data_IF_167898978178
#
_entry.id   IF_167898978178
#
_cell.length_a   1.000
_cell.length_b   1.000
_cell.length_c   1.000
_cell.angle_alpha   90.00
_cell.angle_beta   90.00
_cell.angle_gamma   90.00
#
_symmetry.space_group_name_H-M   'P 1'
#
loop_
_entity.id
_entity.type
_entity.pdbx_description
1 polymer ?
#
# COMPACT_ATOMS: atom_id res chain seq x y z
N UNK A 1 -7.72 -5.53 -7.40
CA UNK A 1 -7.42 -4.04 -7.54
C UNK A 1 -6.54 -3.61 -8.84
N UNK A 2 -5.76 -3.70 -8.59
CA UNK A 2 -4.46 -2.95 -9.31
C UNK A 2 -4.35 -2.66 -11.06
N UNK A 3 -4.98 -4.01 -11.51
CA UNK A 3 -5.21 -4.04 -12.68
C UNK A 3 -5.96 -2.82 -13.44
N UNK A 4 -7.25 -3.15 -12.99
CA UNK A 4 -8.74 -1.69 -13.05
C UNK A 4 -8.23 -0.46 -12.98
N UNK A 5 -7.09 -0.37 -11.52
CA UNK A 5 -6.54 1.18 -11.62
C UNK A 5 -5.36 1.69 -12.51
N UNK A 6 -5.19 0.74 -13.11
CA UNK A 6 -3.53 1.13 -13.87
C UNK A 6 -4.23 1.30 -15.21
N UNK A 7 -5.88 0.30 -15.94
CA UNK A 7 -6.50 0.77 -16.74
C UNK A 7 -6.66 2.18 -16.99
N UNK A 8 -7.57 2.81 -15.60
CA UNK A 8 -8.37 3.91 -15.43
C UNK A 8 -7.36 5.28 -15.31
N UNK A 9 -5.98 4.85 -14.87
CA UNK A 9 -4.98 5.69 -14.66
C UNK A 9 -4.66 6.43 -16.58
N UNK A 10 -4.43 5.00 -16.88
CA UNK A 10 -3.59 5.10 -18.53
C UNK A 10 -5.07 6.06 -19.20
N UNK A 11 -6.47 5.31 -19.16
CA UNK A 11 -7.56 6.17 -20.03
C UNK A 11 -7.49 8.15 -19.45
N UNK A 12 -7.38 7.94 -17.89
CA UNK A 12 -7.01 9.83 -17.53
C UNK A 12 -6.01 10.44 -18.28
N UNK A 13 -4.91 9.66 -18.23
CA UNK A 13 -3.86 10.46 -19.20
C UNK A 13 -3.69 10.52 -20.98
N UNK A 14 -4.72 9.24 -21.36
CA UNK A 14 -4.66 9.52 -22.91
C UNK A 14 -5.02 10.68 -23.29
N UNK A 15 -5.78 11.62 -22.21
CA UNK A 15 -6.29 13.02 -23.12
C UNK A 15 -5.52 13.89 -22.96
N UNK A 16 -4.39 13.71 -22.05
CA UNK A 16 -2.98 14.62 -21.94
C UNK A 16 -3.59 15.92 -21.34
N UNK A 17 -4.18 15.57 -19.92
CA UNK A 17 -4.77 16.52 -19.03
C UNK A 17 -4.39 17.68 -18.56
N UNK A 18 -4.54 18.88 -18.74
CA UNK A 18 -3.52 19.73 -17.70
C UNK A 18 -4.18 19.93 -16.03
N UNK A 19 -4.68 19.21 -15.78
CA UNK A 19 -4.98 18.61 -14.45
C UNK A 19 -5.81 17.24 -14.10
N UNK A 20 -5.31 16.34 -13.39
CA UNK A 20 -5.79 15.13 -12.85
C UNK A 20 -6.65 15.16 -11.55
N UNK A 21 -7.82 14.73 -11.72
CA UNK A 21 -7.93 14.58 -9.96
C UNK A 21 -8.40 12.92 -9.68
N UNK A 22 -7.85 12.82 -8.52
CA UNK A 22 -7.52 11.57 -8.13
C UNK A 22 -8.21 11.19 -7.09
N UNK A 23 -9.79 10.36 -6.97
CA UNK A 23 -10.29 10.47 -5.41
C UNK A 23 -10.33 8.77 -5.44
N UNK A 24 -9.86 8.90 -3.88
CA UNK A 24 -9.10 7.77 -3.42
C UNK A 24 -8.70 6.59 -4.28
N UNK A 25 -7.65 7.02 -4.73
CA UNK A 25 -6.87 6.34 -6.15
C UNK A 25 -6.45 5.08 -5.23
N UNK A 26 -5.85 4.95 -4.51
CA UNK A 26 -5.06 3.46 -3.90
C UNK A 26 -6.04 2.30 -2.85
N UNK A 27 -7.42 2.96 -2.93
CA UNK A 27 -8.43 1.92 -2.24
C UNK A 27 -8.26 0.65 -2.55
N UNK A 28 -8.47 -0.27 -1.66
CA UNK A 28 -8.63 -1.62 -1.93
C UNK A 28 -7.08 -2.77 -2.66
N UNK A 29 -6.26 -1.59 -2.44
CA UNK A 29 -4.74 -1.82 -3.00
C UNK A 29 -3.78 -2.44 -1.20
N UNK A 30 -3.21 -3.10 -1.47
CA UNK A 30 -1.92 -3.35 -0.63
C UNK A 30 -1.03 -2.26 -0.63
N UNK A 31 -0.24 -2.08 0.63
CA UNK A 31 0.27 -0.81 1.13
C UNK A 31 1.59 -0.24 0.19
N UNK A 32 1.97 -1.33 -0.35
CA UNK A 32 3.13 -1.35 -1.34
C UNK A 32 3.11 -1.08 -2.23
N UNK A 33 1.54 -1.47 -3.05
CA UNK A 33 1.19 -1.45 -4.50
C UNK A 33 0.49 -0.07 -4.48
N UNK A 34 0.10 0.53 -3.68
CA UNK A 34 -0.68 1.96 -3.28
C UNK A 34 0.95 2.86 -3.66
N UNK A 35 1.56 2.86 -2.84
CA UNK A 35 3.00 3.52 -2.82
C UNK A 35 3.67 3.57 -4.43
N UNK A 36 3.21 2.30 -4.78
CA UNK A 36 4.05 2.62 -6.31
C UNK A 36 3.19 3.48 -7.32
N UNK A 37 1.47 3.43 -7.04
CA UNK A 37 1.13 4.04 -7.65
C UNK A 37 1.37 5.62 -7.95
N UNK A 38 1.30 5.78 -6.50
CA UNK A 38 1.57 7.23 -5.76
C UNK A 38 2.77 7.98 -6.72
N UNK A 39 3.32 6.70 -6.54
CA UNK A 39 5.30 7.29 -7.44
C UNK A 39 5.01 7.11 -8.47
N UNK A 40 4.45 6.57 -9.11
CA UNK A 40 3.86 6.37 -10.95
C UNK A 40 3.09 8.24 -11.19
N UNK A 41 2.15 8.57 -10.29
CA UNK A 41 1.10 9.61 -10.74
C UNK A 41 2.09 10.79 -10.37
N UNK A 42 3.14 11.09 -9.61
CA UNK A 42 3.74 11.72 -9.02
C UNK A 42 4.94 12.20 -10.06
N UNK A 43 5.60 10.70 -11.15
CA UNK A 43 6.31 10.68 -12.14
C UNK A 43 5.44 11.55 -13.13
N UNK A 44 4.28 10.95 -13.89
CA UNK A 44 3.93 11.32 -14.52
C UNK A 44 3.36 12.83 -14.55
N UNK A 45 3.24 13.42 -13.05
CA UNK A 45 2.39 14.77 -13.07
C UNK A 45 3.84 15.48 -13.47
N UNK A 46 4.93 15.40 -13.32
CA UNK A 46 6.29 15.71 -13.50
C UNK A 46 6.59 15.38 -15.38
N UNK A 47 6.52 14.49 -15.65
CA UNK A 47 7.09 14.70 -16.97
C UNK A 47 5.76 15.10 -18.16
N UNK A 48 4.64 14.95 -18.20
CA UNK A 48 3.66 15.58 -18.37
C UNK A 48 2.93 17.62 -17.89
N UNK A 49 4.17 18.19 -16.89
CA UNK A 49 3.28 19.32 -16.58
C UNK A 49 1.98 19.25 -16.07
N UNK A 50 1.32 18.31 -15.52
CA UNK A 50 0.34 18.53 -15.12
C UNK A 50 -0.05 18.65 -13.60
N UNK A 51 -1.36 19.21 -13.46
CA UNK A 51 -1.34 19.74 -12.02
C UNK A 51 -1.99 18.46 -11.30
N UNK A 52 -1.94 18.01 -10.28
CA UNK A 52 -2.60 16.74 -9.45
C UNK A 52 -3.42 16.72 -8.18
N UNK A 53 -4.60 17.19 -8.07
CA UNK A 53 -5.48 16.88 -7.02
C UNK A 53 -5.70 15.24 -6.76
N UNK A 54 -4.84 15.21 -4.93
CA UNK A 54 -5.29 14.16 -4.61
C UNK A 54 -6.46 13.95 -3.59
N UNK A 55 -7.30 13.43 -3.74
CA UNK A 55 -8.60 12.78 -2.28
C UNK A 55 -7.79 11.50 -1.53
N UNK A 56 -7.73 11.91 -0.35
CA UNK A 56 -7.18 10.91 0.22
C UNK A 56 -7.32 11.14 1.95
N UNK A 57 -8.02 10.29 2.50
CA UNK A 57 -8.47 9.95 4.06
C UNK A 57 -6.67 9.66 4.80
N UNK A 58 -5.83 9.00 3.99
CA UNK A 58 -4.47 8.66 4.50
C UNK A 58 -3.19 9.99 4.25
N UNK A 59 -3.10 10.48 5.33
CA UNK A 59 -1.86 11.51 5.85
C UNK A 59 -0.75 11.11 5.63
N UNK A 60 0.04 10.20 5.39
CA UNK A 60 1.10 9.21 5.44
C UNK A 60 1.73 9.52 4.11
N UNK A 61 0.37 9.27 3.01
CA UNK A 61 0.52 8.73 2.01
C UNK A 61 0.60 10.24 1.37
N UNK A 62 -0.46 10.85 1.77
CA UNK A 62 -0.56 12.74 0.95
C UNK A 62 0.71 13.68 1.89
N UNK A 63 1.62 13.09 2.37
CA UNK A 63 2.90 13.55 3.09
C UNK A 63 4.06 13.36 2.52
N UNK A 64 3.36 11.85 1.68
CA UNK A 64 5.17 11.61 0.64
C UNK A 64 5.09 12.20 -0.41
N UNK A 65 3.85 12.76 -0.85
CA UNK A 65 3.93 13.60 -2.28
C UNK A 65 3.29 14.36 -2.75
N UNK A 66 2.49 14.95 -1.69
CA UNK A 66 1.83 16.83 -1.35
C UNK A 66 2.89 17.32 -1.65
N UNK A 67 2.57 18.80 -2.43
CA UNK A 67 3.39 19.90 -2.14
C UNK A 67 2.37 20.92 -1.11
N UNK A 68 0.91 21.15 -1.13
CA UNK A 68 0.25 21.66 -0.63
C UNK A 68 -0.79 20.85 -0.16
N UNK A 69 -1.39 20.89 1.14
CA UNK A 69 -2.60 20.05 2.33
C UNK A 69 -3.49 20.94 2.39
N UNK A 70 -4.96 20.53 2.23
CA UNK A 70 -6.72 20.91 2.36
C UNK A 70 -6.86 20.32 3.33
N UNK A 71 -6.99 20.26 4.76
CA UNK A 71 -7.66 19.50 5.99
C UNK A 71 -9.04 19.88 5.78
N UNK A 72 -10.22 19.13 5.30
CA UNK A 72 -11.64 19.70 4.79
C UNK A 72 -12.59 18.59 6.12
N UNK A 73 -13.56 19.46 6.86
CA UNK A 73 -14.46 19.17 7.55
C UNK A 73 -15.65 19.23 7.41
N UNK A 74 -17.00 18.23 7.33
CA UNK A 74 -18.33 18.98 7.23
C UNK A 74 -18.35 19.62 6.01
N UNK A 75 -17.43 19.45 5.00
CA UNK A 75 -17.53 20.64 3.35
C UNK A 75 -17.20 21.64 3.76
N UNK A 76 -16.14 22.04 4.95
CA UNK A 76 -15.73 23.08 4.72
C UNK A 76 -14.04 22.68 5.29
N UNK A 77 -12.90 23.56 4.20
CA UNK A 77 -11.67 23.78 4.35
C UNK A 77 -11.45 24.57 5.92
N UNK A 78 -10.58 23.21 7.21
CA UNK A 78 -10.53 23.75 7.86
C UNK A 78 -9.21 24.44 8.17
N UNK A 79 -8.26 23.91 7.15
CA UNK A 79 -7.07 24.00 7.41
C UNK A 79 -6.25 24.20 6.11
N UNK A 80 -5.71 24.84 5.07
CA UNK A 80 -4.72 24.93 4.60
C UNK A 80 -2.99 25.19 4.49
N UNK A 81 -2.26 24.56 4.17
CA UNK A 81 -1.01 24.95 4.31
C UNK A 81 -0.27 24.06 3.65
N UNK A 82 1.54 24.48 3.68
CA UNK A 82 2.69 23.69 2.76
C UNK A 82 2.46 22.11 3.75
N UNK A 83 2.72 20.98 2.79
CA UNK A 83 2.99 19.92 3.75
C UNK A 83 3.79 19.93 4.52
N UNK A 84 4.95 20.57 4.58
CA UNK A 84 5.63 20.41 5.45
C UNK A 84 5.41 21.35 7.01
N UNK A 85 4.91 22.53 6.44
CA UNK A 85 3.95 23.48 7.99
C UNK A 85 3.16 22.35 8.55
N UNK A 86 1.87 21.92 7.53
CA UNK A 86 1.21 21.07 7.97
C UNK A 86 1.26 19.99 9.13
N UNK A 87 2.46 19.05 8.98
CA UNK A 87 2.86 17.97 9.45
C UNK A 87 3.51 18.46 10.78
N UNK A 88 4.21 19.74 10.72
CA UNK A 88 5.06 20.21 11.59
C UNK A 88 4.44 20.87 12.97
N UNK A 89 3.58 21.72 12.51
CA UNK A 89 2.76 22.63 13.63
C UNK A 89 1.65 22.84 12.93
N UNK A 90 0.86 21.86 12.86
CA UNK A 90 -1.10 21.96 12.71
C UNK A 90 -1.58 22.73 13.38
N UNK A 91 -2.29 23.59 13.04
CA UNK A 91 -2.88 24.73 13.58
C UNK A 91 -4.14 24.58 14.66
N UNK A 92 -5.06 23.81 12.85
CA UNK A 92 -6.55 24.17 13.24
C UNK A 92 -6.82 22.31 14.58
N UNK A 93 -7.34 22.74 15.75
CA UNK A 93 -7.92 21.35 16.50
C UNK A 93 -8.11 20.10 15.24
N UNK A 94 -8.73 19.94 14.38
CA UNK A 94 -8.86 19.12 14.01
C UNK A 94 -7.87 18.52 13.17
N UNK A 95 -7.09 19.00 12.59
CA UNK A 95 -6.25 18.30 12.14
C UNK A 95 -4.96 17.84 12.44
N UNK A 96 -4.88 18.75 14.34
CA UNK A 96 -3.94 17.83 15.58
C UNK A 96 -4.44 16.60 15.74
N UNK A 97 -6.06 16.11 15.38
CA UNK A 97 -6.83 15.13 15.59
C UNK A 97 -6.70 13.80 14.79
N UNK A 98 -6.70 14.44 13.96
CA UNK A 98 -6.44 13.37 12.87
C UNK A 98 -4.61 12.86 12.42
N UNK A 99 -3.54 13.90 12.65
CA UNK A 99 -2.13 13.81 12.96
C UNK A 99 -2.08 12.79 14.22
N UNK A 100 -2.68 12.70 15.54
CA UNK A 100 -2.59 12.24 16.62
C UNK A 100 -2.95 10.88 16.67
N UNK A 101 -4.26 10.58 15.76
CA UNK A 101 -5.09 9.39 15.42
C UNK A 101 -4.31 8.53 14.71
N UNK A 102 -3.27 8.79 14.00
CA UNK A 102 -1.82 8.09 13.21
C UNK A 102 -1.53 7.90 14.36
N UNK A 103 -0.70 5.93 14.26
CA UNK A 103 -0.08 5.39 15.14
C UNK A 103 1.40 5.61 15.53
N UNK A 104 1.52 6.85 15.97
CA UNK A 104 2.74 7.20 16.43
C UNK A 104 3.64 6.51 17.52
N UNK A 105 4.29 5.37 17.33
CA UNK A 105 4.52 4.34 18.38
C UNK A 105 5.74 3.49 18.53
N UNK A 106 6.79 3.34 18.74
CA UNK A 106 7.58 2.16 19.08
C UNK A 106 6.59 0.78 19.62
N UNK A 107 6.37 -0.27 19.31
CA UNK A 107 5.78 -1.48 19.66
C UNK A 107 5.88 -1.43 21.42
N UNK A 108 4.91 -1.35 21.82
CA UNK A 108 5.47 -1.77 23.54
C UNK A 108 5.77 -2.69 23.48
N UNK A 109 6.91 -2.55 24.12
CA UNK A 109 8.35 -3.39 24.43
C UNK A 109 7.73 -4.12 26.20
N UNK A 110 7.03 -5.42 25.75
CA UNK A 110 6.63 -6.16 26.70
C UNK A 110 7.46 -7.29 26.54
N UNK A 111 7.70 -7.62 28.03
CA UNK A 111 8.58 -8.50 28.96
C UNK A 111 8.49 -9.83 28.31
N UNK A 112 9.72 -10.56 27.70
CA UNK A 112 9.42 -12.13 26.92
C UNK A 112 8.33 -13.70 28.11
N UNK A 113 7.77 -13.57 26.70
CA UNK A 113 6.99 -14.70 27.51
C UNK A 113 6.95 -15.69 26.83
N UNK A 114 6.71 -17.22 27.14
CA UNK A 114 6.54 -18.53 26.06
C UNK A 114 5.85 -18.38 25.25
N UNK A 115 7.03 -19.06 24.21
CA UNK A 115 6.47 -19.68 22.71
C UNK A 115 5.16 -20.67 22.91
N UNK A 116 4.34 -19.85 21.95
CA UNK A 116 3.06 -20.85 22.08
C UNK A 116 3.34 -21.52 20.83
N UNK A 117 3.71 -20.92 19.59
CA UNK A 117 3.92 -21.66 18.41
C UNK A 117 5.63 -21.52 17.86
N UNK A 118 6.15 -22.38 17.46
CA UNK A 118 7.40 -22.52 16.94
C UNK A 118 7.03 -23.43 15.49
N UNK A 119 7.53 -22.76 14.39
CA UNK A 119 7.53 -23.36 13.00
C UNK A 119 8.80 -23.42 12.58
N UNK A 120 9.84 -24.31 12.17
CA UNK A 120 10.66 -24.47 11.18
C UNK A 120 10.64 -24.78 9.99
N UNK A 121 11.39 -24.39 9.07
CA UNK A 121 11.57 -24.66 7.78
C UNK A 121 9.83 -25.35 6.80
N UNK A 122 8.91 -24.54 7.21
CA UNK A 122 7.73 -25.04 6.72
C UNK A 122 8.03 -24.53 5.14
N UNK A 123 7.17 -25.54 4.62
CA UNK A 123 7.12 -25.58 3.25
C UNK A 123 5.32 -25.55 2.62
N UNK A 124 4.56 -25.29 2.34
CA UNK A 124 3.31 -25.57 1.63
C UNK A 124 3.32 -25.59 0.40
N UNK A 125 2.69 -26.53 -0.88
CA UNK A 125 2.55 -26.14 -2.10
C UNK A 125 1.80 -26.66 -2.42
N UNK A 126 1.03 -26.39 -3.36
CA UNK A 126 -0.47 -26.16 -3.16
C UNK A 126 -0.10 -27.17 -5.38
N UNK A 127 -0.83 -28.07 -5.44
CA UNK A 127 -0.70 -28.83 -6.86
C UNK A 127 -1.89 -27.88 -8.03
N UNK A 128 -1.35 -27.14 -8.71
CA UNK A 128 -2.67 -26.81 -9.75
C UNK A 128 -3.04 -27.98 -11.08
N UNK A 129 -4.32 -28.42 -11.09
CA UNK A 129 -4.83 -29.21 -11.35
C UNK A 129 -5.07 -29.06 -12.87
N UNK A 130 -4.11 -29.02 -13.64
CA UNK A 130 -4.22 -28.60 -14.78
C UNK A 130 -5.58 -29.30 -15.80
N UNK A 131 -6.23 -28.94 -16.72
CA UNK A 131 -7.75 -29.92 -17.31
C UNK A 131 -6.90 -30.95 -17.96
N UNK A 132 -7.76 -32.09 -18.40
CA UNK A 132 -7.96 -33.19 -19.22
C UNK A 132 -6.96 -33.67 -20.26
N UNK A 133 -6.07 -32.74 -20.60
CA UNK A 133 -4.82 -32.58 -21.55
C UNK A 133 -3.56 -32.26 -21.12
N UNK A 134 -3.32 -31.81 -19.97
CA UNK A 134 -1.87 -31.09 -19.66
C UNK A 134 -1.18 -32.30 -18.70
N UNK A 135 -0.06 -33.49 -18.92
CA UNK A 135 0.55 -34.13 -18.30
C UNK A 135 1.73 -33.34 -17.50
N UNK A 136 1.79 -31.91 -17.40
CA UNK A 136 2.65 -31.19 -16.22
C UNK A 136 1.98 -31.33 -14.79
N UNK A 137 2.12 -31.68 -13.45
CA UNK A 137 1.72 -31.30 -12.23
C UNK A 137 2.40 -29.79 -12.34
N UNK A 138 2.00 -28.66 -12.02
CA UNK A 138 2.69 -27.46 -11.89
C UNK A 138 2.08 -27.19 -10.45
N UNK A 139 3.07 -26.91 -9.33
CA UNK A 139 3.38 -26.45 -8.48
C UNK A 139 3.48 -25.11 -7.36
N UNK A 140 2.52 -24.71 -7.21
CA UNK A 140 2.62 -23.15 -6.63
C UNK A 140 3.26 -23.49 -4.92
N UNK A 141 4.40 -22.79 -5.59
CA UNK A 141 5.03 -22.81 -4.06
C UNK A 141 4.53 -21.74 -3.42
N UNK A 142 3.42 -21.86 -2.19
CA UNK A 142 2.92 -20.90 -1.51
C UNK A 142 3.98 -20.41 -0.41
N UNK A 143 4.55 -21.49 0.38
CA UNK A 143 5.56 -20.71 1.44
C UNK A 143 6.73 -21.82 1.14
N UNK A 144 8.18 -21.54 1.14
CA UNK A 144 8.93 -21.96 0.51
C UNK A 144 10.27 -21.86 1.91
N UNK A 145 10.32 -22.57 2.72
CA UNK A 145 11.47 -22.92 3.73
C UNK A 145 10.81 -21.82 4.77
N UNK A 146 10.01 -21.05 5.38
CA UNK A 146 9.56 -20.38 6.35
C UNK A 146 9.67 -20.77 8.21
N UNK A 147 10.84 -20.10 8.62
CA UNK A 147 10.86 -20.46 10.48
C UNK A 147 10.29 -19.02 11.01
N UNK A 148 9.32 -18.96 11.76
CA UNK A 148 8.55 -17.91 12.30
C UNK A 148 8.15 -18.86 14.12
N UNK A 149 8.21 -18.00 14.75
CA UNK A 149 7.88 -17.71 16.21
C UNK A 149 7.23 -17.25 16.71
N UNK A 150 5.58 -17.60 17.67
CA UNK A 150 4.66 -16.74 17.86
C UNK A 150 4.64 -16.48 19.66
N UNK A 151 4.74 -15.80 20.58
CA UNK A 151 5.17 -15.57 21.65
C UNK A 151 3.86 -15.48 22.59
N UNK A 152 3.05 -15.85 23.55
CA UNK A 152 2.52 -15.74 23.95
C UNK A 152 1.84 -13.95 24.09
N UNK A 153 0.87 -13.52 23.48
CA UNK A 153 0.70 -12.02 23.64
C UNK A 153 0.98 -11.33 22.49
N UNK A 154 1.75 -11.54 21.59
CA UNK A 154 2.49 -10.88 20.73
C UNK A 154 1.84 -11.35 19.19
N UNK A 155 1.29 -10.40 18.77
CA UNK A 155 1.04 -10.33 17.48
C UNK A 155 1.77 -10.59 16.21
N UNK A 156 1.57 -11.63 15.63
CA UNK A 156 2.44 -12.00 14.46
C UNK A 156 1.56 -11.47 13.08
N UNK A 157 1.75 -10.68 12.61
CA UNK A 157 1.05 -9.93 11.02
C UNK A 157 1.99 -10.79 9.93
N UNK A 158 0.75 -10.98 8.99
CA UNK A 158 1.68 -11.78 7.34
C UNK A 158 0.99 -11.01 6.44
N UNK A 159 2.24 -10.08 6.08
CA UNK A 159 2.58 -9.53 4.64
C UNK A 159 2.46 -10.07 3.23
N UNK A 160 1.47 -10.25 2.67
CA UNK A 160 1.97 -10.90 0.70
C UNK A 160 1.30 -10.10 0.21
N UNK A 161 1.95 -9.90 -0.96
CA UNK A 161 1.92 -9.25 -2.38
C UNK A 161 1.08 -10.62 -2.91
N UNK A 162 0.30 -10.32 -3.57
CA UNK A 162 -0.42 -11.26 -4.88
C UNK A 162 0.04 -11.35 -5.69
N UNK A 163 0.58 -12.93 -6.15
CA UNK A 163 1.50 -13.20 -7.53
C UNK A 163 1.07 -12.30 -8.94
N UNK A 164 1.33 -11.94 -9.51
CA UNK A 164 0.91 -11.47 -10.90
C UNK A 164 0.35 -12.34 -11.45
N UNK A 165 -0.76 -12.96 -12.05
CA UNK A 165 -0.14 -14.06 -13.08
C UNK A 165 0.44 -13.21 -14.14
N UNK A 166 1.63 -13.53 -14.76
CA UNK A 166 2.89 -14.00 -15.45
C UNK A 166 3.81 -13.49 -15.42
N UNK A 167 4.63 -13.88 -13.71
CA UNK A 167 6.06 -13.88 -13.91
C UNK A 167 6.20 -15.17 -13.07
N UNK A 168 5.99 -16.28 -14.43
CA UNK A 168 6.44 -17.57 -14.08
C UNK A 168 8.30 -17.11 -14.18
N UNK A 169 9.04 -17.18 -13.07
CA UNK A 169 10.23 -17.30 -13.54
C UNK A 169 10.98 -18.36 -14.29
N UNK A 170 11.56 -17.82 -15.15
CA UNK A 170 12.61 -18.74 -16.14
C UNK A 170 13.85 -19.22 -14.92
N UNK A 171 13.54 -20.35 -14.97
CA UNK A 171 14.49 -21.78 -13.82
C UNK A 171 16.39 -21.47 -14.82
N UNK A 172 17.16 -22.13 -14.32
CA UNK A 172 17.16 -22.91 -13.11
C UNK A 172 18.63 -23.00 -12.62
N UNK A 173 19.16 -23.69 -11.25
CA UNK A 173 20.15 -24.85 -10.69
C UNK A 173 19.95 -25.11 -9.64
#
# INVERSE_FOLDING_TARGET
GGQRQRVMIAMALACEPELLIADEPTTALDVTVQRKILLLLKALQQRLGMSLLLISHDLNLVHSIAQRVCVMRAGEIVEQSDCQSLFKAPQHPYSRLLLDAEPAGEPLTRDTREKVLEVEHLKVWFSLTGGILRRHREYLKAVDDISLSIERGKTLGIVGASPLPGRWYSNPR
#
